data_IF_371823202961
#
_entry.id   IF_371823202961
#
_cell.length_a   1.000
_cell.length_b   1.000
_cell.length_c   1.000
_cell.angle_alpha   90.00
_cell.angle_beta   90.00
_cell.angle_gamma   90.00
#
_symmetry.space_group_name_H-M   'P 1'
#
loop_
_entity.id
_entity.type
_entity.pdbx_description
1 polymer ?
#
# COMPACT_ATOMS: atom_id res chain seq x y z
N UNK A 1 -58.83 -69.68 -12.06
CA UNK A 1 -58.83 -68.01 -11.96
C UNK A 1 -57.39 -68.07 -11.53
N UNK A 2 -56.83 -67.45 -12.11
CA UNK A 2 -55.80 -66.60 -11.86
C UNK A 2 -55.47 -65.05 -12.04
N UNK A 3 -55.09 -64.56 -10.61
CA UNK A 3 -55.12 -62.51 -10.23
C UNK A 3 -54.00 -62.10 -11.45
N UNK A 4 -54.96 -61.52 -11.65
CA UNK A 4 -53.86 -60.41 -12.76
C UNK A 4 -53.25 -59.54 -11.35
N UNK A 5 -51.84 -59.19 -11.55
CA UNK A 5 -51.08 -58.04 -10.59
C UNK A 5 -50.89 -57.03 -11.90
N UNK A 6 -51.15 -55.67 -11.01
CA UNK A 6 -51.14 -54.55 -12.03
C UNK A 6 -49.73 -54.15 -11.47
N UNK A 7 -48.59 -53.73 -12.24
CA UNK A 7 -47.66 -52.84 -11.59
C UNK A 7 -47.77 -51.39 -12.32
N UNK A 8 -47.54 -50.91 -11.10
CA UNK A 8 -48.06 -49.15 -11.91
C UNK A 8 -46.38 -48.58 -11.64
N UNK A 9 -45.86 -48.07 -12.86
CA UNK A 9 -44.40 -47.80 -13.01
C UNK A 9 -44.09 -46.10 -12.52
N UNK A 10 -43.47 -46.12 -11.26
CA UNK A 10 -42.84 -45.61 -9.96
C UNK A 10 -41.90 -44.54 -11.05
N UNK A 11 -42.36 -43.29 -11.42
CA UNK A 11 -41.56 -42.68 -11.95
C UNK A 11 -40.63 -41.72 -10.83
N UNK A 12 -39.78 -42.21 -10.88
CA UNK A 12 -38.57 -41.29 -10.41
C UNK A 12 -38.20 -39.90 -11.19
N UNK A 13 -38.84 -38.86 -10.32
CA UNK A 13 -38.29 -37.22 -10.58
C UNK A 13 -37.37 -37.02 -10.45
N UNK A 14 -35.68 -37.29 -10.91
CA UNK A 14 -34.36 -37.17 -10.96
C UNK A 14 -34.56 -35.19 -10.81
N UNK A 15 -34.53 -34.81 -9.98
CA UNK A 15 -34.67 -33.23 -9.70
C UNK A 15 -32.88 -33.11 -10.07
N UNK A 16 -32.83 -32.25 -10.73
CA UNK A 16 -31.24 -31.70 -11.17
C UNK A 16 -31.12 -30.40 -10.43
N UNK A 17 -30.12 -30.49 -9.23
CA UNK A 17 -30.16 -29.23 -8.66
C UNK A 17 -29.00 -28.64 -9.44
N UNK A 18 -28.90 -27.50 -10.23
CA UNK A 18 -27.77 -26.81 -10.98
C UNK A 18 -27.43 -26.17 -9.84
N UNK A 19 -26.28 -26.65 -9.02
CA UNK A 19 -25.52 -25.45 -8.65
C UNK A 19 -25.09 -24.46 -9.39
N UNK A 20 -25.95 -23.46 -8.67
CA UNK A 20 -25.62 -22.22 -8.98
C UNK A 20 -24.60 -21.61 -8.54
N UNK A 21 -23.53 -21.42 -9.83
CA UNK A 21 -22.29 -20.97 -9.77
C UNK A 21 -21.94 -19.36 -9.18
N UNK A 22 -21.58 -19.67 -7.69
CA UNK A 22 -21.70 -18.21 -7.23
C UNK A 22 -21.17 -17.46 -7.63
N UNK A 23 -20.90 -16.66 -9.25
CA UNK A 23 -19.80 -15.62 -9.57
C UNK A 23 -19.13 -14.79 -8.49
N UNK A 24 -17.91 -14.63 -8.54
CA UNK A 24 -17.44 -13.98 -7.45
C UNK A 24 -17.65 -12.10 -7.66
N UNK A 25 -17.63 -11.72 -6.97
CA UNK A 25 -18.17 -9.96 -6.77
C UNK A 25 -17.18 -9.66 -7.95
N UNK A 26 -18.02 -9.01 -9.17
CA UNK A 26 -16.72 -7.78 -9.60
C UNK A 26 -15.85 -7.04 -8.80
N UNK A 27 -14.67 -6.69 -9.29
CA UNK A 27 -13.68 -5.92 -8.83
C UNK A 27 -13.90 -4.75 -8.72
N UNK A 28 -13.62 -4.05 -7.67
CA UNK A 28 -14.12 -2.61 -7.36
C UNK A 28 -12.74 -1.94 -7.48
N UNK A 29 -13.07 -0.38 -7.93
CA UNK A 29 -11.75 0.26 -7.97
C UNK A 29 -11.26 0.36 -6.38
N UNK A 30 -9.54 0.56 -6.40
CA UNK A 30 -8.65 0.33 -5.10
C UNK A 30 -9.29 1.48 -4.03
N UNK A 31 -9.89 2.90 -4.85
CA UNK A 31 -10.81 4.12 -3.70
C UNK A 31 -12.11 3.40 -3.14
N UNK A 32 -12.46 2.09 -3.81
CA UNK A 32 -13.78 2.13 -3.38
C UNK A 32 -13.93 0.35 -2.27
N UNK A 33 -12.50 -0.17 -2.23
CA UNK A 33 -12.48 -1.46 -1.71
C UNK A 33 -12.92 -1.16 0.23
N UNK A 34 -13.47 -1.33 0.68
CA UNK A 34 -13.76 -0.95 2.34
C UNK A 34 -12.38 -1.00 3.37
N UNK A 35 -11.58 -1.90 2.77
CA UNK A 35 -10.22 -1.80 3.67
C UNK A 35 -9.22 -0.60 3.62
N UNK A 36 -9.17 0.51 2.23
CA UNK A 36 -8.33 1.32 1.76
C UNK A 36 -9.47 2.27 2.05
N UNK A 37 -8.62 2.84 3.02
CA UNK A 37 -9.24 3.96 3.91
C UNK A 37 -8.79 5.94 3.23
N UNK A 38 -9.40 6.09 2.27
CA UNK A 38 -8.67 7.77 1.77
C UNK A 38 -8.68 8.74 2.72
N UNK A 39 -7.00 8.86 3.01
CA UNK A 39 -6.48 9.93 3.64
C UNK A 39 -5.84 11.32 3.04
N UNK A 40 -6.01 11.02 1.35
CA UNK A 40 -5.61 12.10 0.88
C UNK A 40 -5.92 11.92 -0.55
N UNK A 41 -6.20 12.89 -1.26
CA UNK A 41 -6.43 13.12 -2.63
C UNK A 41 -6.19 14.43 -3.06
N UNK A 42 -4.88 14.43 -3.96
CA UNK A 42 -4.94 15.67 -5.04
C UNK A 42 -4.89 15.47 -6.07
N UNK A 43 -4.14 16.32 -6.95
CA UNK A 43 -4.27 16.00 -8.55
C UNK A 43 -2.53 15.22 -8.81
N UNK A 44 -2.15 14.68 -7.65
CA UNK A 44 -0.20 14.12 -7.94
C UNK A 44 -0.59 12.79 -7.51
N UNK A 45 -1.70 12.25 -6.33
CA UNK A 45 -1.60 11.01 -5.89
C UNK A 45 -3.09 10.48 -4.73
N UNK A 46 -2.82 9.71 -4.42
CA UNK A 46 -4.07 9.34 -3.17
C UNK A 46 -3.13 8.73 -1.96
N UNK A 47 -3.17 9.07 -1.27
CA UNK A 47 -2.79 8.11 0.15
C UNK A 47 -3.82 7.28 0.93
N UNK A 48 -3.95 6.36 0.44
CA UNK A 48 -4.86 5.52 1.33
C UNK A 48 -4.15 4.52 2.12
N UNK A 49 -5.05 4.45 3.63
CA UNK A 49 -4.16 3.40 4.83
C UNK A 49 -5.25 2.25 4.69
N UNK A 50 -4.63 1.23 4.18
CA UNK A 50 -4.84 -0.10 4.34
C UNK A 50 -4.97 -1.07 5.72
N UNK A 51 -6.19 -1.55 6.29
CA UNK A 51 -6.25 -1.98 7.69
C UNK A 51 -6.86 -3.50 7.25
N UNK A 52 -6.29 -4.55 7.74
CA UNK A 52 -7.31 -5.58 7.93
C UNK A 52 -6.30 -6.43 8.89
N UNK A 53 -7.49 -6.77 10.14
CA UNK A 53 -7.34 -7.90 11.39
C UNK A 53 -6.33 -9.13 10.68
N UNK A 54 -6.42 -9.49 11.49
CA UNK A 54 -5.86 -11.48 11.51
C UNK A 54 -6.56 -11.80 11.57
N UNK A 55 -6.83 -12.75 10.35
CA UNK A 55 -7.82 -13.42 9.23
C UNK A 55 -8.87 -12.61 8.34
N UNK A 56 -8.55 -11.18 8.34
CA UNK A 56 -9.44 -10.29 7.50
C UNK A 56 -8.77 -10.30 5.72
N UNK A 57 -9.86 -10.52 4.42
CA UNK A 57 -9.25 -10.26 3.63
C UNK A 57 -10.13 -9.19 2.58
N UNK A 58 -9.53 -8.32 1.72
CA UNK A 58 -10.24 -7.36 1.07
C UNK A 58 -10.84 -8.34 -0.21
N UNK A 59 -11.89 -7.25 -0.51
CA UNK A 59 -12.35 -7.67 -1.83
C UNK A 59 -11.01 -7.36 -3.10
N UNK A 60 -11.47 -8.20 -4.16
CA UNK A 60 -11.10 -8.08 -5.74
C UNK A 60 -11.04 -6.67 -5.87
N UNK A 61 -9.90 -6.02 -5.99
CA UNK A 61 -10.30 -4.56 -6.39
C UNK A 61 -8.86 -4.13 -7.56
N UNK A 62 -8.85 -3.01 -7.69
CA UNK A 62 -8.07 -2.71 -9.49
C UNK A 62 -6.89 -2.00 -8.63
N UNK A 63 -5.26 -1.98 -9.17
CA UNK A 63 -4.81 -0.69 -9.06
C UNK A 63 -4.56 -0.47 -10.57
N UNK A 64 -4.45 0.84 -11.11
CA UNK A 64 -5.10 1.27 -12.66
C UNK A 64 -3.19 2.41 -12.71
N UNK A 65 -2.67 2.37 -11.82
CA UNK A 65 -1.42 4.10 -11.93
C UNK A 65 -0.40 2.71 -10.75
N UNK A 66 0.12 3.51 -11.37
CA UNK A 66 2.03 3.39 -10.49
C UNK A 66 1.85 3.25 -9.01
N UNK A 67 2.15 2.53 -7.95
CA UNK A 67 1.75 2.75 -7.12
C UNK A 67 3.17 2.41 -5.82
N UNK A 68 3.42 3.05 -4.84
CA UNK A 68 4.50 2.98 -3.76
C UNK A 68 3.57 2.67 -2.89
N UNK A 69 3.52 0.96 -2.03
CA UNK A 69 3.40 0.69 -0.72
C UNK A 69 4.37 0.64 0.69
N UNK A 70 3.68 1.31 1.56
CA UNK A 70 4.83 1.57 2.68
C UNK A 70 3.76 0.44 3.84
N UNK A 71 4.74 -0.39 4.55
CA UNK A 71 4.05 -0.97 5.42
C UNK A 71 4.58 -0.62 7.13
N UNK A 72 3.82 -0.42 7.41
CA UNK A 72 3.48 0.53 8.96
C UNK A 72 3.38 -0.87 10.33
N UNK A 73 2.61 -1.82 9.44
CA UNK A 73 2.20 -3.28 10.71
C UNK A 73 3.35 -4.21 10.54
N UNK A 74 3.46 -5.27 11.51
CA UNK A 74 4.35 -6.52 11.45
C UNK A 74 2.83 -7.90 11.01
N UNK A 75 3.06 -8.08 10.06
CA UNK A 75 1.88 -8.98 9.27
C UNK A 75 2.49 -10.04 8.36
N UNK A 76 2.16 -11.12 8.55
CA UNK A 76 2.15 -11.82 7.12
C UNK A 76 0.82 -12.33 6.29
N UNK A 77 0.74 -11.96 5.11
CA UNK A 77 -0.10 -11.69 3.80
C UNK A 77 0.08 -12.49 2.63
N UNK A 78 -1.47 -12.94 2.13
CA UNK A 78 -1.04 -13.74 0.84
C UNK A 78 -1.72 -12.84 -0.04
N UNK A 79 -1.65 -12.79 -0.93
CA UNK A 79 -2.29 -12.24 -2.56
C UNK A 79 -2.83 -13.03 -3.37
N UNK A 80 -3.90 -12.49 -4.14
CA UNK A 80 -4.65 -13.97 -5.06
C UNK A 80 -5.09 -13.00 -6.01
N UNK A 81 -4.86 -13.31 -7.16
CA UNK A 81 -5.43 -12.98 -8.49
C UNK A 81 -6.06 -13.69 -8.48
N UNK A 82 -7.41 -12.78 -9.56
CA UNK A 82 -8.79 -13.71 -10.41
C UNK A 82 -8.39 -15.25 -10.78
N UNK A 83 -8.97 -16.14 -9.92
CA UNK A 83 -9.17 -16.98 -10.96
C UNK A 83 -7.63 -18.22 -10.26
N UNK A 84 -7.03 -17.79 -9.69
CA UNK A 84 -5.67 -18.13 -9.08
C UNK A 84 -5.74 -18.40 -7.78
N UNK A 85 -4.98 -19.71 -7.13
CA UNK A 85 -4.57 -19.48 -5.91
C UNK A 85 -3.89 -18.42 -5.32
N UNK A 86 -4.30 -18.49 -3.74
CA UNK A 86 -3.27 -17.77 -2.86
C UNK A 86 -2.17 -18.03 -3.38
N UNK A 87 -1.57 -16.66 -3.44
CA UNK A 87 0.36 -16.88 -3.22
C UNK A 87 0.89 -17.53 -1.62
N UNK A 88 1.93 -17.92 -1.70
CA UNK A 88 2.14 -18.44 -0.57
C UNK A 88 2.43 -16.56 0.06
N UNK A 89 2.49 -16.98 1.48
CA UNK A 89 2.20 -16.01 2.86
C UNK A 89 3.73 -15.21 2.56
N UNK A 90 3.74 -13.80 2.96
CA UNK A 90 4.91 -13.30 2.63
C UNK A 90 5.16 -12.00 4.18
N UNK A 91 5.92 -12.12 4.90
CA UNK A 91 6.42 -11.87 6.10
C UNK A 91 6.53 -10.24 5.73
N UNK A 92 5.36 -9.83 6.37
CA UNK A 92 5.81 -7.47 6.21
C UNK A 92 6.00 -7.12 7.64
N UNK A 93 7.15 -6.45 7.24
CA UNK A 93 7.65 -5.25 8.49
C UNK A 93 7.57 -3.98 8.39
N UNK A 94 7.67 -3.35 9.66
CA UNK A 94 7.31 -1.78 8.97
C UNK A 94 8.53 -1.43 8.18
N UNK A 95 8.64 -0.36 7.38
CA UNK A 95 9.50 0.28 6.98
C UNK A 95 9.79 -0.67 5.85
N UNK A 96 9.34 -2.17 5.14
CA UNK A 96 9.09 -2.33 4.14
C UNK A 96 8.25 -1.65 3.17
N UNK A 97 8.55 -1.57 1.90
CA UNK A 97 8.21 -0.92 0.60
C UNK A 97 8.01 -1.77 -1.00
N UNK A 98 6.77 -1.88 -1.25
CA UNK A 98 6.45 -1.71 -2.65
C UNK A 98 6.35 -1.13 -3.46
N UNK A 99 7.18 -1.14 -5.07
CA UNK A 99 7.17 -0.15 -6.44
C UNK A 99 6.56 -0.88 -7.08
N UNK A 100 5.51 -0.45 -7.61
CA UNK A 100 4.47 -1.41 -9.06
C UNK A 100 4.44 -0.47 -10.05
N UNK A 101 4.69 -1.03 -11.10
CA UNK A 101 4.57 -0.40 -12.45
C UNK A 101 3.29 -1.04 -12.98
N UNK A 102 1.92 0.11 -13.05
CA UNK A 102 0.59 -0.48 -13.44
C UNK A 102 0.35 -0.16 -14.08
N UNK A 103 0.67 1.16 -14.72
CA UNK A 103 -0.47 2.07 -15.91
C UNK A 103 -0.65 1.54 -16.78
N UNK A 104 0.44 0.57 -17.53
CA UNK A 104 0.26 -0.53 -18.52
C UNK A 104 -0.24 -1.77 -18.66
N UNK A 105 0.05 -2.03 -17.24
CA UNK A 105 -0.79 -3.30 -16.62
C UNK A 105 -1.17 -3.85 -15.38
N UNK A 106 -2.70 -2.94 -15.13
CA UNK A 106 -3.19 -2.75 -14.25
C UNK A 106 -3.51 -4.03 -13.24
N UNK A 107 -3.23 -4.21 -12.12
CA UNK A 107 -3.24 -5.34 -11.01
C UNK A 107 -4.49 -5.29 -10.57
N UNK A 108 -5.18 -6.78 -10.94
CA UNK A 108 -6.57 -7.06 -10.09
C UNK A 108 -6.04 -8.07 -9.31
N UNK A 109 -6.48 -7.87 -7.94
CA UNK A 109 -5.91 -8.66 -6.72
C UNK A 109 -6.72 -8.77 -5.17
N UNK A 110 -6.80 -9.63 -4.62
CA UNK A 110 -7.31 -9.37 -3.21
C UNK A 110 -5.75 -9.80 -2.60
N UNK A 111 -6.13 -9.15 -1.16
CA UNK A 111 -5.07 -9.81 -0.13
C UNK A 111 -5.48 -10.47 1.35
N UNK A 112 -4.94 -11.11 1.94
CA UNK A 112 -5.34 -11.62 2.88
C UNK A 112 -4.38 -11.39 3.97
N UNK A 113 -4.55 -11.34 5.01
CA UNK A 113 -4.02 -11.19 6.07
C UNK A 113 -3.74 -12.67 6.90
N UNK A 114 -3.12 -13.30 6.86
CA UNK A 114 -2.76 -14.97 7.60
C UNK A 114 -2.14 -14.40 8.40
N UNK A 115 -1.49 -13.80 8.92
CA UNK A 115 -0.48 -13.43 10.31
C UNK A 115 -1.28 -13.05 11.61
N UNK A 116 -0.67 -13.20 12.68
CA UNK A 116 -1.33 -12.02 14.23
C UNK A 116 -1.50 -11.17 14.30
N UNK A 117 -0.70 -10.48 13.76
CA UNK A 117 -0.07 -8.97 13.79
C UNK A 117 -1.24 -8.25 12.75
N UNK A 118 -1.37 -6.92 13.04
CA UNK A 118 -2.35 -6.26 11.76
C UNK A 118 -1.19 -6.18 10.71
N UNK A 119 -2.21 -6.33 9.41
CA UNK A 119 -1.82 -5.81 8.54
C UNK A 119 -2.03 -4.08 8.05
N UNK A 120 -0.96 -3.37 8.29
CA UNK A 120 -1.45 -1.94 8.30
C UNK A 120 -0.15 -1.61 7.35
N UNK A 121 -1.02 -0.65 6.15
CA UNK A 121 0.30 -0.04 4.83
C UNK A 121 -0.65 1.24 4.31
N UNK A 122 0.13 2.13 4.07
CA UNK A 122 0.56 3.42 3.75
C UNK A 122 0.40 3.09 2.08
N UNK A 123 -0.80 2.69 1.65
CA UNK A 123 -1.27 2.50 -0.37
C UNK A 123 -0.98 3.80 -1.05
N UNK A 124 0.29 4.16 -1.69
CA UNK A 124 0.08 6.16 -2.40
C UNK A 124 0.43 5.20 -4.30
N UNK A 125 -1.07 5.37 -4.68
CA UNK A 125 -1.24 5.78 -6.15
C UNK A 125 -0.95 6.76 -6.67
N UNK A 126 -0.11 7.28 -7.88
CA UNK A 126 0.92 8.26 -8.24
C UNK A 126 -0.19 8.31 -9.71
N UNK A 127 -0.85 9.29 -9.31
CA UNK A 127 -2.19 9.91 -10.62
C UNK A 127 -1.13 10.16 -11.53
N UNK A 128 -0.46 11.12 -11.60
CA UNK A 128 0.73 11.28 -12.26
C UNK A 128 2.12 11.08 -12.65
N UNK A 129 2.90 11.00 -13.68
CA UNK A 129 4.01 10.32 -14.51
C UNK A 129 4.43 11.91 -15.27
N UNK A 130 5.77 12.36 -14.28
CA UNK A 130 6.45 13.56 -14.43
C UNK A 130 6.79 13.37 -16.08
N UNK A 131 6.61 14.26 -16.82
CA UNK A 131 7.28 14.39 -18.30
C UNK A 131 8.54 14.44 -18.47
N UNK A 132 9.31 14.95 -17.48
CA UNK A 132 11.08 15.17 -17.62
C UNK A 132 11.31 14.28 -15.98
N UNK A 133 12.51 13.35 -16.38
CA UNK A 133 13.33 12.86 -14.92
C UNK A 133 13.55 13.92 -13.97
N UNK A 134 13.91 13.64 -12.39
CA UNK A 134 14.30 14.08 -11.49
C UNK A 134 16.01 14.05 -11.31
N UNK A 135 16.50 14.81 -11.03
CA UNK A 135 17.73 14.46 -10.49
C UNK A 135 17.78 13.95 -9.05
N UNK A 136 18.17 12.46 -8.44
CA UNK A 136 18.65 12.01 -7.50
C UNK A 136 18.99 13.45 -6.23
N UNK A 137 18.24 13.35 -5.01
CA UNK A 137 18.89 13.92 -4.36
C UNK A 137 20.14 12.90 -3.63
N UNK A 138 20.58 13.14 -2.99
CA UNK A 138 21.94 12.85 -2.15
C UNK A 138 21.34 11.82 -0.66
N UNK A 139 21.00 11.07 -1.37
CA UNK A 139 20.29 10.05 -0.26
C UNK A 139 19.88 8.59 -0.36
N UNK A 140 19.91 8.04 0.65
CA UNK A 140 20.03 6.23 0.91
C UNK A 140 18.38 6.00 -0.53
N UNK A 141 18.69 5.77 -1.85
CA UNK A 141 17.53 5.43 -2.70
C UNK A 141 17.27 3.76 -2.35
N UNK A 142 15.72 3.55 -2.15
CA UNK A 142 15.13 2.21 -1.46
C UNK A 142 14.42 1.65 -2.76
N UNK A 143 14.59 2.57 -3.64
CA UNK A 143 13.72 1.60 -5.48
C UNK A 143 13.12 3.31 -6.06
N UNK A 144 12.50 3.00 -7.29
CA UNK A 144 11.87 3.88 -8.31
C UNK A 144 11.45 2.49 -9.40
N UNK A 145 10.25 3.71 -9.36
CA UNK A 145 9.22 3.20 -10.70
C UNK A 145 9.27 4.51 -11.27
N UNK A 146 9.02 4.66 -12.65
CA UNK A 146 8.50 5.50 -13.90
C UNK A 146 8.09 6.59 -12.93
N UNK A 147 7.35 6.64 -12.59
CA UNK A 147 6.56 7.98 -11.66
C UNK A 147 7.14 8.59 -10.53
N UNK A 148 7.91 7.87 -9.52
CA UNK A 148 8.42 7.93 -8.28
C UNK A 148 9.75 7.77 -8.02
N UNK A 149 10.53 8.13 -6.91
CA UNK A 149 11.79 7.56 -6.69
C UNK A 149 11.76 7.44 -4.82
N UNK A 150 12.13 6.54 -4.13
CA UNK A 150 11.50 6.71 -2.79
C UNK A 150 13.03 5.98 -1.86
N UNK A 151 13.55 7.18 -1.15
CA UNK A 151 14.54 7.03 -0.16
C UNK A 151 13.92 6.76 1.59
N UNK A 152 14.65 5.89 1.93
CA UNK A 152 14.49 5.85 3.10
C UNK A 152 16.01 5.90 3.88
N UNK A 153 14.88 7.07 5.17
CA UNK A 153 16.33 7.02 5.81
C UNK A 153 16.12 6.79 7.10
N UNK A 154 17.06 5.88 7.55
CA UNK A 154 17.30 5.51 9.08
C UNK A 154 18.34 6.68 10.19
N UNK A 155 17.36 6.76 11.44
CA UNK A 155 18.06 8.24 11.95
C UNK A 155 18.42 7.64 13.06
N UNK A 156 19.90 7.24 13.56
CA UNK A 156 20.07 7.58 15.16
C UNK A 156 19.86 8.41 15.94
N UNK A 157 19.35 8.44 17.28
CA UNK A 157 19.45 9.89 18.10
C UNK A 157 21.10 10.12 17.55
N UNK A 158 20.35 12.00 17.12
CA UNK A 158 21.20 13.08 17.17
C UNK A 158 21.72 12.84 15.57
N UNK A 159 21.37 11.95 14.80
CA UNK A 159 21.82 11.68 13.25
C UNK A 159 21.16 12.85 12.15
N UNK A 160 21.78 13.31 11.36
CA UNK A 160 21.20 14.34 10.79
C UNK A 160 21.48 14.45 9.45
N UNK A 161 20.60 13.87 8.15
CA UNK A 161 20.91 13.84 7.27
C UNK A 161 22.08 14.96 6.38
N UNK A 162 22.18 14.25 5.11
CA UNK A 162 23.10 15.41 4.07
C UNK A 162 22.33 16.73 3.90
N UNK A 163 21.97 18.16 3.77
CA UNK A 163 21.37 19.00 3.29
C UNK A 163 21.48 18.72 1.94
N UNK A 164 19.89 18.69 1.13
CA UNK A 164 19.41 17.49 0.10
C UNK A 164 18.50 18.51 -0.19
N UNK A 165 18.16 19.00 -1.73
CA UNK A 165 16.93 19.31 -2.35
C UNK A 165 15.75 18.30 -3.36
N UNK A 166 14.95 18.51 -2.77
CA UNK A 166 13.68 18.44 -3.69
C UNK A 166 13.41 19.09 -4.79
N UNK A 167 13.51 18.98 -5.53
CA UNK A 167 13.08 19.29 -7.00
C UNK A 167 11.89 19.29 -7.54
N UNK A 168 10.71 18.10 -6.98
CA UNK A 168 9.60 17.83 -7.59
C UNK A 168 9.09 17.68 -6.22
N UNK A 169 7.70 17.75 -6.02
CA UNK A 169 6.85 17.17 -5.05
C UNK A 169 7.14 15.99 -4.70
N UNK A 170 6.93 15.55 -3.30
CA UNK A 170 7.36 14.86 -2.45
C UNK A 170 6.44 14.37 -1.54
N UNK A 171 6.37 13.30 -1.27
CA UNK A 171 5.22 12.58 0.20
C UNK A 171 6.46 12.23 1.37
N UNK A 172 6.30 12.72 2.42
CA UNK A 172 6.71 12.24 3.87
C UNK A 172 6.30 11.20 4.42
N UNK A 173 6.90 10.30 4.81
CA UNK A 173 6.16 9.23 5.39
C UNK A 173 6.78 8.76 7.01
N UNK A 174 6.51 9.20 8.05
CA UNK A 174 6.76 8.47 9.50
C UNK A 174 6.51 6.74 9.11
N UNK A 175 7.31 6.05 9.67
CA UNK A 175 7.62 4.73 9.61
C UNK A 175 7.54 4.27 11.37
N UNK A 176 8.59 4.90 11.74
CA UNK A 176 8.48 4.94 13.49
C UNK A 176 8.16 6.20 14.18
N UNK A 177 7.82 6.77 15.45
CA UNK A 177 7.84 7.52 16.21
C UNK A 177 9.16 8.15 16.84
N UNK A 178 9.04 9.65 16.22
CA UNK A 178 10.30 9.94 16.92
C UNK A 178 9.95 11.87 16.78
N UNK A 179 10.94 12.58 17.69
CA UNK A 179 10.97 14.12 16.94
C UNK A 179 12.17 14.34 15.88
N UNK A 180 11.16 14.49 14.81
CA UNK A 180 11.73 15.40 13.67
C UNK A 180 12.41 16.07 13.24
N UNK A 181 13.45 16.69 13.21
CA UNK A 181 13.81 18.52 13.28
C UNK A 181 14.19 18.51 11.66
N UNK A 182 13.00 19.32 11.17
CA UNK A 182 13.63 19.57 9.87
C UNK A 182 14.31 21.35 10.19
N UNK A 183 15.24 21.38 9.24
CA UNK A 183 16.32 23.10 9.38
C UNK A 183 16.60 23.08 7.62
N UNK A 184 16.00 24.24 7.57
CA UNK A 184 16.19 25.07 6.00
C UNK A 184 17.60 25.64 6.06
N UNK A 185 17.81 25.90 4.43
CA UNK A 185 19.47 26.20 4.59
C UNK A 185 19.71 27.39 5.21
N UNK A 186 19.22 28.86 5.14
CA UNK A 186 18.84 29.78 6.44
C UNK A 186 19.01 29.40 7.74
N UNK A 187 19.00 28.42 7.80
CA UNK A 187 19.52 27.73 9.35
C UNK A 187 17.92 28.08 10.38
N UNK A 188 16.80 28.34 9.69
CA UNK A 188 15.36 28.51 10.72
C UNK A 188 15.19 26.56 10.48
N UNK A 189 14.31 26.30 11.99
CA UNK A 189 14.17 24.96 12.28
C UNK A 189 12.98 24.80 12.69
N UNK A 190 12.28 24.11 12.89
CA UNK A 190 11.15 23.35 13.76
C UNK A 190 11.13 21.82 13.87
N UNK A 191 10.78 21.84 14.99
CA UNK A 191 10.66 19.89 15.67
C UNK A 191 8.98 19.99 15.75
N UNK A 192 8.76 18.58 15.14
CA UNK A 192 7.92 17.58 15.51
C UNK A 192 7.82 16.30 16.18
N UNK A 193 6.98 16.03 16.96
CA UNK A 193 6.61 15.11 17.16
C UNK A 193 5.88 14.00 16.14
N UNK A 194 6.52 13.06 15.61
CA UNK A 194 5.83 12.63 14.60
C UNK A 194 5.68 10.92 15.09
N UNK A 195 4.28 10.16 14.56
CA UNK A 195 3.97 8.95 14.93
C UNK A 195 3.70 7.93 13.78
N UNK A 196 3.97 6.97 13.98
CA UNK A 196 4.01 5.94 12.70
C UNK A 196 2.63 6.35 11.76
N UNK A 197 2.83 6.59 10.40
CA UNK A 197 1.72 6.35 9.36
C UNK A 197 1.08 8.42 9.95
N UNK A 198 2.21 9.25 10.32
CA UNK A 198 2.48 10.52 10.02
C UNK A 198 2.63 10.95 8.62
N UNK A 199 2.36 11.46 7.70
CA UNK A 199 2.59 12.00 6.74
C UNK A 199 2.15 12.99 6.40
N UNK A 200 3.25 14.30 5.57
CA UNK A 200 2.94 15.29 5.17
C UNK A 200 3.28 15.40 3.40
N UNK A 201 2.75 15.66 2.82
CA UNK A 201 2.72 16.43 0.87
C UNK A 201 3.50 17.50 0.99
N UNK A 202 4.59 17.63 0.40
CA UNK A 202 5.33 18.75 -0.17
C UNK A 202 5.20 19.10 -1.59
N UNK A 203 4.39 20.82 -2.14
CA UNK A 203 4.01 20.37 -3.68
C UNK A 203 5.04 21.26 -4.14
N UNK A 204 5.52 22.06 -3.23
CA UNK A 204 7.41 22.95 -3.94
C UNK A 204 8.31 22.63 -3.75
N UNK A 205 9.47 22.67 -4.74
CA UNK A 205 10.79 22.81 -4.07
C UNK A 205 11.43 23.19 -2.30
N UNK A 206 11.97 22.17 -2.01
CA UNK A 206 12.37 22.52 -0.65
C UNK A 206 13.67 21.96 -0.67
N UNK A 207 14.75 22.99 0.43
CA UNK A 207 15.95 22.40 0.57
C UNK A 207 16.19 22.15 1.98
N UNK A 208 16.67 21.22 2.57
CA UNK A 208 16.51 20.77 3.64
C UNK A 208 17.40 19.97 4.58
N UNK A 209 17.95 19.61 6.11
CA UNK A 209 18.29 18.54 6.40
C UNK A 209 16.97 18.48 7.37
N UNK A 210 17.11 16.79 7.36
CA UNK A 210 16.37 16.31 8.50
C UNK A 210 17.19 15.61 9.48
N UNK A 211 16.69 15.71 10.97
CA UNK A 211 17.59 15.32 11.98
C UNK A 211 16.52 14.94 13.22
N UNK A 212 17.20 13.30 13.41
CA UNK A 212 16.34 12.79 14.56
C UNK A 212 16.72 13.59 15.99
N UNK A 213 15.66 14.43 16.48
CA UNK A 213 16.15 15.10 17.61
C UNK A 213 15.53 14.27 18.95
N UNK A 214 14.63 13.13 18.95
CA UNK A 214 14.51 12.28 20.00
C UNK A 214 15.49 11.10 20.21
N UNK A 215 15.04 10.19 21.27
CA UNK A 215 15.89 9.54 21.75
C UNK A 215 16.19 7.76 21.14
N UNK A 216 14.93 7.28 20.44
CA UNK A 216 14.92 6.55 19.76
C UNK A 216 15.51 6.51 18.41
N UNK A 217 15.75 5.13 17.70
CA UNK A 217 15.98 5.28 15.93
C UNK A 217 14.84 5.85 15.21
N UNK A 218 14.43 6.61 14.45
CA UNK A 218 13.96 7.37 13.47
C UNK A 218 14.01 7.08 12.46
N UNK A 219 12.88 6.47 11.70
CA UNK A 219 12.33 5.84 10.41
C UNK A 219 11.60 6.52 9.13
N UNK A 220 12.13 7.14 8.04
CA UNK A 220 10.66 7.79 7.69
C UNK A 220 11.34 7.41 5.72
N UNK A 221 10.22 7.55 5.62
CA UNK A 221 10.54 7.65 4.10
C UNK A 221 9.90 8.54 3.50
N UNK A 222 10.60 9.01 1.94
CA UNK A 222 10.46 9.92 1.06
C UNK A 222 9.74 9.62 -0.46
N UNK A 223 8.58 9.63 -0.61
CA UNK A 223 8.08 9.20 -2.21
C UNK A 223 8.37 10.78 -3.08
N UNK A 224 9.57 11.23 -4.30
CA UNK A 224 9.56 12.16 -4.54
C UNK A 224 9.09 11.66 -5.73
N UNK A 225 7.80 12.57 -6.46
CA UNK A 225 7.51 12.45 -7.77
C UNK A 225 9.23 12.77 -8.97
N UNK A 226 8.59 11.73 -10.14
CA UNK A 226 10.24 12.25 -10.96
C UNK A 226 9.78 13.53 -11.89
#
# INVERSE_FOLDING_TARGET
MKPWFNLAPTFVLLTLFAAQESSAPAPVPVEQEPHHHLLLKNDYLLVMRVVLQPGERSLYHVHSVDDVAVWLGNSSATQQLPNEPESAPAEQKPGNISLRTLREAPLTHRVHNVGQGLFDVLDVELLQRPEHPSTAVAGPVAGENPSARVYKWTLAPGSVTPMHTHERPYLIIAVTGFQLKMTAPDGQSFTHEIKPGDFHWVSTKVTHTLANAGNGEGQIIEIELK
#
